data_IF_468484760242
#
_entry.id   IF_468484760242
#
_cell.length_a   1.000
_cell.length_b   1.000
_cell.length_c   1.000
_cell.angle_alpha   90.00
_cell.angle_beta   90.00
_cell.angle_gamma   90.00
#
_symmetry.space_group_name_H-M   'P 1'
#
loop_
_entity.id
_entity.type
_entity.pdbx_description
1 polymer ?
#
# COMPACT_ATOMS: atom_id res chain seq x y z
N UNK A 1 3.09 20.57 1.66
CA UNK A 1 4.20 19.50 1.63
C UNK A 1 3.68 18.15 1.21
N UNK A 2 3.87 17.43 -0.12
CA UNK A 2 3.65 15.81 -0.34
C UNK A 2 3.22 14.96 0.93
N UNK A 3 2.01 14.43 0.89
CA UNK A 3 2.16 12.58 1.11
C UNK A 3 2.89 11.85 0.62
N UNK A 4 3.88 10.85 0.98
CA UNK A 4 4.30 9.53 0.52
C UNK A 4 3.49 8.25 0.74
N UNK A 5 3.27 7.83 -0.97
CA UNK A 5 2.84 6.31 -0.58
C UNK A 5 3.97 5.36 -0.61
N UNK A 6 3.83 4.07 -0.10
CA UNK A 6 5.17 3.53 -0.54
C UNK A 6 4.14 1.92 -0.97
N UNK A 7 5.06 1.87 -2.15
CA UNK A 7 4.48 0.79 -3.27
C UNK A 7 5.51 -0.30 -2.99
N UNK A 8 4.97 -1.85 -3.27
CA UNK A 8 5.69 -3.02 -3.03
C UNK A 8 5.41 -3.58 -4.34
N UNK A 9 6.13 -3.69 -5.33
CA UNK A 9 5.44 -4.89 -6.63
C UNK A 9 6.55 -5.21 -7.79
N UNK A 10 6.59 -6.22 -7.61
CA UNK A 10 7.89 -6.64 -8.38
C UNK A 10 7.98 -6.71 -9.95
N UNK A 11 6.69 -6.20 -10.53
CA UNK A 11 6.09 -5.90 -11.97
C UNK A 11 7.01 -5.28 -12.12
N UNK A 12 8.09 -4.58 -13.12
CA UNK A 12 8.58 -3.42 -13.01
C UNK A 12 7.72 -2.37 -13.87
N UNK A 13 7.10 -2.96 -14.79
CA UNK A 13 6.32 -1.46 -15.59
C UNK A 13 5.11 -1.28 -14.51
N UNK A 14 4.49 -2.27 -13.81
CA UNK A 14 3.44 -1.76 -13.10
C UNK A 14 4.27 -0.91 -11.78
N UNK A 15 5.20 -1.03 -11.28
CA UNK A 15 5.74 -0.35 -10.42
C UNK A 15 6.25 1.03 -10.60
N UNK A 16 6.56 1.14 -12.16
CA UNK A 16 6.80 2.30 -12.97
C UNK A 16 6.08 3.01 -13.30
N UNK A 17 4.61 2.56 -13.69
CA UNK A 17 3.46 2.74 -13.99
C UNK A 17 2.80 3.58 -12.40
N UNK A 18 3.18 2.41 -11.34
CA UNK A 18 2.06 3.57 -10.27
C UNK A 18 3.30 4.62 -9.64
N UNK A 19 4.69 4.35 -9.62
CA UNK A 19 5.26 5.12 -9.34
C UNK A 19 5.19 7.03 -10.15
N UNK A 20 4.86 6.93 -11.79
CA UNK A 20 4.38 8.12 -12.24
C UNK A 20 3.36 8.77 -12.25
N UNK A 21 2.22 7.78 -12.41
CA UNK A 21 1.08 8.31 -12.45
C UNK A 21 0.73 8.90 -11.07
N UNK A 22 0.79 8.55 -9.30
CA UNK A 22 0.82 9.12 -8.14
C UNK A 22 1.63 10.27 -8.29
N UNK A 23 2.92 10.35 -8.50
CA UNK A 23 3.72 11.32 -8.50
C UNK A 23 2.79 12.66 -9.25
N UNK A 24 2.64 12.06 -10.58
CA UNK A 24 1.64 13.31 -11.04
C UNK A 24 0.72 13.34 -10.73
N UNK A 25 0.27 13.24 -9.30
CA UNK A 25 -0.96 14.06 -8.89
C UNK A 25 -0.45 14.54 -7.39
N UNK A 26 0.75 14.24 -7.40
CA UNK A 26 1.44 14.97 -6.09
C UNK A 26 1.40 14.80 -5.00
N UNK A 27 1.71 13.04 -5.41
CA UNK A 27 2.23 12.44 -3.85
C UNK A 27 4.15 12.41 -4.22
N UNK A 28 4.51 12.22 -2.80
CA UNK A 28 5.82 11.65 -3.15
C UNK A 28 6.14 9.98 -3.29
N UNK A 29 6.45 9.09 -3.88
CA UNK A 29 6.42 7.76 -4.21
C UNK A 29 7.77 7.09 -4.09
N UNK A 30 7.41 6.22 -3.42
CA UNK A 30 9.08 5.16 -2.47
C UNK A 30 8.65 3.62 -3.10
N UNK A 31 9.13 3.11 -4.06
CA UNK A 31 8.94 2.28 -4.76
C UNK A 31 9.86 0.94 -4.40
N UNK A 32 9.28 -0.63 -4.37
CA UNK A 32 10.06 -1.15 -3.74
C UNK A 32 10.31 -2.42 -4.94
N UNK A 33 10.56 -3.27 -5.14
CA UNK A 33 10.66 -4.57 -5.61
C UNK A 33 10.04 -5.91 -4.81
N UNK A 34 10.66 -5.68 -3.41
CA UNK A 34 10.23 -7.19 -2.67
C UNK A 34 10.03 -6.35 -1.21
N UNK A 35 9.30 -6.99 -0.48
CA UNK A 35 9.35 -6.76 0.96
C UNK A 35 10.60 -6.88 1.77
N UNK A 36 11.56 -7.36 1.57
CA UNK A 36 12.95 -6.92 1.86
C UNK A 36 13.55 -5.65 1.95
N UNK A 37 12.96 -5.28 0.37
CA UNK A 37 13.93 -3.92 -0.18
C UNK A 37 12.87 -2.74 0.93
N UNK A 38 11.44 -2.99 0.86
CA UNK A 38 10.91 -1.98 1.67
C UNK A 38 11.43 -1.73 2.98
N UNK A 39 11.79 -3.04 4.11
CA UNK A 39 11.52 -3.08 5.27
C UNK A 39 13.01 -2.16 5.12
N UNK A 40 14.25 -2.61 4.36
CA UNK A 40 15.22 -1.87 4.25
C UNK A 40 15.36 -0.23 4.19
N UNK A 41 14.34 -0.44 2.51
CA UNK A 41 14.20 1.21 2.15
C UNK A 41 13.62 2.40 2.94
N UNK A 42 13.05 1.95 3.66
CA UNK A 42 11.81 2.64 4.76
C UNK A 42 12.54 2.79 6.27
N UNK A 43 13.68 2.00 6.51
CA UNK A 43 14.81 2.43 8.00
C UNK A 43 14.93 3.78 7.98
N UNK A 44 14.75 4.62 8.58
CA UNK A 44 15.20 5.60 9.15
C UNK A 44 14.18 7.09 8.24
N UNK A 45 13.35 6.73 7.38
CA UNK A 45 12.05 7.20 6.87
C UNK A 45 11.23 7.77 7.66
N UNK A 46 10.55 8.81 7.49
CA UNK A 46 9.38 9.10 7.76
C UNK A 46 8.55 8.37 7.71
N UNK A 47 7.08 7.96 8.15
CA UNK A 47 6.36 6.99 7.97
C UNK A 47 5.72 7.34 6.27
N UNK A 48 4.80 6.75 5.88
CA UNK A 48 4.48 7.14 4.48
C UNK A 48 2.67 7.28 4.95
N UNK A 49 1.70 7.74 4.13
CA UNK A 49 0.48 7.89 4.44
C UNK A 49 -0.05 6.47 4.16
N UNK A 50 0.57 5.90 3.16
CA UNK A 50 -0.20 4.67 3.19
C UNK A 50 0.86 3.97 2.15
N UNK A 51 0.27 2.07 2.72
CA UNK A 51 1.28 1.41 1.53
C UNK A 51 0.17 0.67 0.46
N UNK A 52 0.71 0.75 -0.41
CA UNK A 52 0.69 -0.47 -1.73
C UNK A 52 1.27 -1.14 -1.97
N UNK A 53 0.49 -2.60 -1.74
CA UNK A 53 1.12 -4.25 -1.77
C UNK A 53 0.87 -4.69 -2.93
N UNK A 54 1.25 -5.74 -3.62
CA UNK A 54 0.87 -7.05 -3.99
C UNK A 54 0.85 -7.92 -2.94
N UNK A 55 -0.27 -8.69 -3.66
CA UNK A 55 -0.24 -9.81 -2.56
C UNK A 55 0.52 -11.27 -3.13
N UNK A 56 0.78 -11.12 -4.49
CA UNK A 56 1.59 -12.26 -5.09
C UNK A 56 2.86 -11.18 -5.21
N UNK A 57 3.83 -11.83 -4.29
CA UNK A 57 5.23 -11.24 -4.45
C UNK A 57 6.17 -12.92 -4.20
N UNK A 58 7.25 -12.57 -4.96
CA UNK A 58 7.86 -13.65 -4.36
C UNK A 58 8.75 -13.62 -3.19
N UNK A 59 9.21 -14.90 -2.39
CA UNK A 59 9.60 -14.57 -1.41
C UNK A 59 8.64 -14.23 0.07
N UNK A 60 8.96 -12.82 0.37
CA UNK A 60 7.93 -12.40 1.67
C UNK A 60 7.07 -11.82 0.52
N UNK A 61 5.51 -11.87 0.57
CA UNK A 61 4.55 -12.26 0.08
C UNK A 61 3.71 -10.99 0.59
N UNK A 62 2.56 -10.53 0.06
CA UNK A 62 2.08 -8.98 0.10
C UNK A 62 0.89 -9.34 1.99
N UNK A 63 1.23 -10.49 2.19
CA UNK A 63 0.23 -10.98 3.33
C UNK A 63 1.71 -10.85 4.56
N UNK A 64 2.32 -11.30 3.68
CA UNK A 64 3.55 -11.29 5.19
C UNK A 64 4.33 -9.49 5.27
N UNK A 65 4.14 -8.99 4.36
CA UNK A 65 4.35 -7.95 4.72
C UNK A 65 3.48 -6.81 5.47
N UNK A 66 2.38 -7.11 5.40
CA UNK A 66 0.83 -6.32 6.08
C UNK A 66 1.06 -6.86 7.66
N UNK A 67 1.19 -7.94 7.82
CA UNK A 67 1.42 -8.71 9.65
C UNK A 67 2.50 -8.16 9.55
N UNK A 68 3.87 -8.32 9.33
CA UNK A 68 4.81 -7.38 10.26
C UNK A 68 4.35 -6.05 9.71
N UNK A 69 3.82 -4.92 9.18
CA UNK A 69 3.78 -3.58 9.07
C UNK A 69 2.73 -3.63 10.62
N UNK A 70 1.66 -4.26 10.52
CA UNK A 70 0.50 -4.13 11.57
C UNK A 70 1.28 -4.31 12.91
N UNK A 71 2.28 -5.43 13.47
CA UNK A 71 3.10 -5.75 14.35
C UNK A 71 3.43 -4.39 15.01
N UNK A 72 4.08 -4.10 13.99
CA UNK A 72 5.12 -2.95 13.98
C UNK A 72 4.56 -1.83 15.14
N UNK A 73 5.24 -0.83 15.71
CA UNK A 73 4.81 -0.12 16.53
C UNK A 73 4.49 1.28 15.71
N UNK A 74 5.28 1.82 14.91
CA UNK A 74 4.79 2.73 14.14
C UNK A 74 3.82 2.50 12.87
N UNK A 75 4.03 1.18 12.30
CA UNK A 75 3.43 1.38 11.44
C UNK A 75 2.20 0.84 11.02
N UNK A 76 1.47 0.10 12.57
CA UNK A 76 0.15 -0.85 12.93
C UNK A 76 -0.58 0.10 12.61
N UNK A 77 -0.71 1.16 12.14
CA UNK A 77 -2.50 2.30 12.25
C UNK A 77 -2.22 2.91 10.60
N UNK A 78 -0.55 2.56 10.11
CA UNK A 78 -0.78 3.06 8.32
C UNK A 78 -1.59 2.14 7.60
N UNK A 79 -2.44 3.15 6.71
CA UNK A 79 -3.32 2.46 5.98
C UNK A 79 -2.86 1.61 4.56
N UNK A 80 -2.89 0.61 4.30
CA UNK A 80 -2.94 -0.18 3.36
C UNK A 80 -3.83 -1.01 2.28
N UNK A 81 -3.56 -0.48 0.86
CA UNK A 81 -4.10 -1.02 0.03
C UNK A 81 -3.65 -2.34 -0.61
N UNK A 82 -3.96 -3.32 -0.31
CA UNK A 82 -3.90 -4.88 -1.18
C UNK A 82 -4.17 -4.80 -2.68
N UNK A 83 -3.06 -5.03 -3.36
CA UNK A 83 -3.57 -5.78 -4.84
C UNK A 83 -3.34 -7.36 -4.82
N UNK A 84 -4.59 -7.87 -5.75
CA UNK A 84 -4.61 -9.10 -5.73
C UNK A 84 -4.79 -9.11 -7.70
N UNK A 85 -4.73 -10.41 -7.48
CA UNK A 85 -5.19 -11.41 -8.64
C UNK A 85 -6.77 -11.69 -8.00
N UNK A 86 -7.83 -11.52 -9.43
CA UNK A 86 -9.05 -12.23 -9.77
C UNK A 86 -9.55 -12.90 -8.68
N UNK A 87 -9.00 -13.63 -9.01
CA UNK A 87 -8.65 -15.94 -8.84
C UNK A 87 -8.61 -15.58 -7.09
N UNK A 88 -8.24 -14.67 -6.15
CA UNK A 88 -7.91 -14.82 -5.06
C UNK A 88 -8.77 -14.48 -4.19
N UNK A 89 -10.14 -14.82 -4.17
CA UNK A 89 -10.67 -14.69 -2.94
C UNK A 89 -9.73 -15.14 -1.70
N UNK A 90 -9.80 -16.46 -1.60
CA UNK A 90 -8.86 -16.42 -0.17
C UNK A 90 -7.38 -15.76 0.35
N UNK A 91 -7.17 -14.94 -0.66
CA UNK A 91 -5.90 -14.69 -0.05
C UNK A 91 -6.68 -12.80 0.56
N UNK A 92 -7.99 -12.60 -0.52
CA UNK A 92 -8.90 -11.12 0.31
C UNK A 92 -9.23 -11.53 2.07
N UNK A 93 -9.47 -12.54 1.97
CA UNK A 93 -10.19 -12.92 3.46
C UNK A 93 -9.51 -13.04 4.09
N UNK A 94 -7.73 -13.69 3.85
CA UNK A 94 -6.96 -13.41 4.72
C UNK A 94 -6.23 -11.89 5.12
N UNK A 95 -6.30 -11.10 4.00
CA UNK A 95 -6.04 -9.69 4.14
C UNK A 95 -6.91 -8.91 4.86
N UNK A 96 -8.46 -9.10 4.99
CA UNK A 96 -9.03 -8.61 5.44
C UNK A 96 -8.80 -8.99 7.18
N UNK A 97 -8.63 -10.26 7.17
CA UNK A 97 -8.53 -10.49 8.53
C UNK A 97 -7.21 -9.81 9.55
N UNK A 98 -6.04 -9.70 8.00
CA UNK A 98 -4.90 -9.12 8.59
C UNK A 98 -4.82 -7.58 8.45
N UNK A 99 -5.78 -7.15 8.42
CA UNK A 99 -6.11 -5.52 8.60
C UNK A 99 -5.66 -4.70 7.47
N UNK A 100 -6.06 -5.21 5.88
CA UNK A 100 -5.94 -4.58 5.00
C UNK A 100 -7.08 -3.46 5.17
N UNK A 101 -7.16 -2.39 4.38
CA UNK A 101 -8.01 -1.49 4.49
C UNK A 101 -8.83 -1.10 3.21
N UNK A 102 -7.99 -1.90 2.29
CA UNK A 102 -8.74 -1.68 1.30
C UNK A 102 -8.23 -2.56 0.10
N UNK A 103 -8.68 -3.58 -1.14
CA UNK A 103 -8.38 -4.19 -1.85
C UNK A 103 -8.58 -3.61 -3.10
N UNK A 104 -7.66 -4.10 -4.48
CA UNK A 104 -8.01 -3.87 -5.72
C UNK A 104 -7.69 -4.56 -6.85
N UNK A 105 -8.49 -5.32 -7.33
CA UNK A 105 -8.07 -6.56 -8.16
C UNK A 105 -7.64 -6.32 -9.64
N UNK A 106 -6.42 -7.06 -9.47
CA UNK A 106 -5.68 -7.15 -11.06
C UNK A 106 -6.22 -7.63 -11.95
N UNK A 107 -6.56 -6.74 -13.30
CA UNK A 107 -6.36 -6.14 -13.74
C UNK A 107 -6.92 -4.62 -13.52
N UNK A 108 -6.27 -3.73 -13.04
CA UNK A 108 -7.47 -2.76 -12.37
C UNK A 108 -6.73 -1.18 -13.36
N UNK A 109 -8.47 -0.26 -13.33
CA UNK A 109 -7.88 1.25 -13.50
C UNK A 109 -7.33 1.72 -12.57
N UNK A 110 -6.45 2.49 -13.25
CA UNK A 110 -5.63 3.95 -12.64
C UNK A 110 -6.45 4.73 -11.86
N UNK A 111 -7.82 4.82 -12.53
CA UNK A 111 -8.74 6.01 -12.05
C UNK A 111 -8.99 4.89 -10.90
N UNK A 112 -9.86 4.13 -10.94
CA UNK A 112 -9.98 3.46 -9.81
C UNK A 112 -9.22 3.40 -8.45
N UNK A 113 -8.10 2.84 -9.02
CA UNK A 113 -6.88 2.86 -8.10
C UNK A 113 -6.38 4.32 -7.06
N UNK A 114 -6.46 5.31 -8.15
CA UNK A 114 -6.49 6.85 -7.32
C UNK A 114 -8.28 6.84 -6.38
N UNK A 115 -8.82 6.91 -7.07
CA UNK A 115 -9.98 6.91 -6.41
C UNK A 115 -10.03 6.33 -5.10
N UNK A 116 -9.64 4.96 -4.49
CA UNK A 116 -9.25 4.13 -3.37
C UNK A 116 -8.52 4.67 -2.62
N UNK A 117 -7.62 4.91 -3.25
CA UNK A 117 -6.55 5.79 -2.34
C UNK A 117 -6.97 7.24 -1.73
N UNK A 118 -8.27 8.26 -2.05
CA UNK A 118 -8.19 9.14 -2.07
C UNK A 118 -9.06 8.96 -0.80
N UNK A 119 -10.06 7.95 -1.06
CA UNK A 119 -11.20 7.59 -0.10
C UNK A 119 -10.46 6.98 1.31
N UNK A 120 -9.66 5.94 1.30
CA UNK A 120 -8.52 5.68 2.24
C UNK A 120 -7.88 6.52 2.92
N UNK A 121 -7.16 6.88 2.55
CA UNK A 121 -6.48 8.93 3.26
C UNK A 121 -7.57 9.92 4.04
N UNK A 122 -8.67 9.71 3.23
CA UNK A 122 -9.96 10.52 3.70
C UNK A 122 -10.14 10.25 4.98
N UNK A 123 -10.39 8.86 4.86
CA UNK A 123 -10.94 8.15 6.44
C UNK A 123 -9.80 8.51 7.46
N UNK A 124 -8.69 8.30 6.81
CA UNK A 124 -7.84 8.30 8.28
C UNK A 124 -7.60 10.15 8.13
N UNK A 125 -7.63 10.82 7.31
CA UNK A 125 -7.40 12.09 7.52
C UNK A 125 -8.55 12.37 8.26
N UNK A 126 -10.01 12.05 8.09
CA UNK A 126 -10.84 12.82 9.09
C UNK A 126 -10.46 12.00 10.52
N UNK A 127 -10.00 10.91 10.62
CA UNK A 127 -10.36 10.47 12.15
C UNK A 127 -8.94 11.62 12.85
N UNK A 128 -8.08 11.56 12.11
CA UNK A 128 -7.03 13.12 12.62
C UNK A 128 -7.82 13.89 13.06
N UNK A 129 -8.71 14.44 12.08
CA UNK A 129 -9.34 15.82 12.56
C UNK A 129 -9.86 15.75 13.68
N UNK A 130 -11.05 14.72 14.06
CA UNK A 130 -11.56 14.63 15.41
C UNK A 130 -11.20 14.76 16.35
N UNK A 131 -9.73 14.54 16.82
CA UNK A 131 -8.88 14.74 17.75
C UNK A 131 -9.16 15.94 18.17
N UNK A 132 -8.82 16.06 19.41
CA UNK A 132 -9.11 18.20 19.83
C UNK A 132 -7.53 18.64 19.94
#
# INVERSE_FOLDING_TARGET
MSKAIAVVEDDESIREMLRYYFQSVGYAVRAYESGEALFAGEEGLGLPALYILDIMLPGMDGLEILRRLREGRDTADVPVIMLTARSAEMDRVAGLENGADDYVVKPFGIMELQARVKAVLRRSGAQEQKKP
#
